data_IF_422368385140
#
_entry.id   IF_422368385140
#
_cell.length_a   1.000
_cell.length_b   1.000
_cell.length_c   1.000
_cell.angle_alpha   90.00
_cell.angle_beta   90.00
_cell.angle_gamma   90.00
#
_symmetry.space_group_name_H-M   'P 1'
#
loop_
_entity.id
_entity.type
_entity.pdbx_description
1 polymer ?
#
# COMPACT_ATOMS: atom_id res chain seq x y z
N UNK A 1 7.59 22.37 14.52
CA UNK A 1 6.84 22.28 13.10
C UNK A 1 5.58 21.37 13.85
N UNK A 2 4.24 21.54 13.04
CA UNK A 2 3.07 21.26 14.00
C UNK A 2 3.14 20.00 13.57
N UNK A 3 3.07 18.65 14.34
CA UNK A 3 2.47 17.59 14.37
C UNK A 3 1.21 17.44 13.78
N UNK A 4 1.30 17.46 12.55
CA UNK A 4 0.43 16.95 11.32
C UNK A 4 -0.10 15.28 11.70
N UNK A 5 -0.70 14.85 13.44
CA UNK A 5 -1.16 13.98 13.36
C UNK A 5 -2.75 13.72 12.18
N UNK A 6 -2.67 13.29 11.41
CA UNK A 6 -3.73 13.31 10.87
C UNK A 6 -5.01 12.99 11.55
N UNK A 7 -6.02 14.42 11.55
CA UNK A 7 -7.16 13.88 12.13
C UNK A 7 -8.10 12.95 11.83
N UNK A 8 -8.59 11.94 12.44
CA UNK A 8 -9.27 10.60 12.85
C UNK A 8 -9.74 10.19 11.26
N UNK A 9 -9.27 8.81 10.69
CA UNK A 9 -9.86 8.66 9.35
C UNK A 9 -11.07 8.48 9.29
N UNK A 10 -11.50 9.35 8.30
CA UNK A 10 -12.70 9.42 7.90
C UNK A 10 -13.79 8.57 7.22
N UNK A 11 -12.74 7.16 6.81
CA UNK A 11 -13.75 6.55 5.80
C UNK A 11 -12.56 4.84 7.23
N UNK A 12 -13.36 3.96 7.25
CA UNK A 12 -13.00 2.67 7.81
C UNK A 12 -13.48 1.79 7.01
N UNK A 13 -12.86 0.78 6.62
CA UNK A 13 -13.65 -0.68 5.93
C UNK A 13 -12.50 -2.44 6.33
N UNK A 14 -13.88 -2.90 6.40
CA UNK A 14 -12.68 -4.39 6.89
C UNK A 14 -12.39 -4.37 5.19
N UNK A 15 -11.27 -5.28 5.06
CA UNK A 15 -10.22 -5.39 3.85
C UNK A 15 -10.60 -6.31 3.19
N UNK A 16 -10.97 -7.53 3.96
CA UNK A 16 -12.05 -8.86 3.51
C UNK A 16 -13.53 -8.52 2.46
N UNK A 17 -13.59 -7.14 2.47
CA UNK A 17 -14.65 -6.53 1.37
C UNK A 17 -13.55 -6.53 -0.30
N UNK A 18 -12.87 -6.38 0.20
CA UNK A 18 -12.12 -6.29 -1.32
C UNK A 18 -12.49 -8.26 -1.47
N UNK A 19 -12.67 -9.27 -0.92
CA UNK A 19 -12.65 -10.34 -1.86
C UNK A 19 -13.92 -10.32 -2.58
N UNK A 20 -15.13 -9.05 -2.45
CA UNK A 20 -16.39 -9.53 -3.08
C UNK A 20 -15.79 -8.69 -4.74
N UNK A 21 -14.76 -8.40 -5.06
CA UNK A 21 -14.67 -7.14 -6.07
C UNK A 21 -14.08 -8.70 -7.12
N UNK A 22 -13.86 -9.71 -6.80
CA UNK A 22 -13.38 -10.69 -7.53
C UNK A 22 -11.87 -11.14 -7.76
N UNK A 23 -11.16 -12.19 -9.33
CA UNK A 23 -10.06 -11.91 -8.66
C UNK A 23 -9.38 -11.15 -9.11
N UNK A 24 -8.04 -10.42 -8.57
CA UNK A 24 -7.34 -11.49 -8.03
C UNK A 24 -7.78 -11.39 -6.60
N UNK A 25 -8.31 -10.28 -6.07
CA UNK A 25 -8.81 -10.29 -4.24
C UNK A 25 -9.58 -11.51 -3.91
N UNK A 26 -10.16 -12.35 -4.40
CA UNK A 26 -10.63 -13.78 -3.92
C UNK A 26 -9.76 -14.29 -3.76
N UNK A 27 -8.55 -14.52 -4.67
CA UNK A 27 -7.48 -15.40 -4.36
C UNK A 27 -6.26 -15.06 -3.10
N UNK A 28 -6.21 -13.59 -3.26
CA UNK A 28 -5.47 -12.52 -1.99
C UNK A 28 -5.89 -12.88 -0.84
N UNK A 29 -7.48 -13.13 -0.90
CA UNK A 29 -8.27 -12.91 0.32
C UNK A 29 -7.98 -11.79 1.44
N UNK A 30 -7.53 -10.78 1.26
CA UNK A 30 -6.88 -9.83 2.32
C UNK A 30 -8.04 -9.39 3.33
N UNK A 31 -6.85 -9.67 4.51
CA UNK A 31 -8.10 -9.15 5.86
C UNK A 31 -7.32 -7.93 6.85
N UNK A 32 -7.99 -7.44 7.87
CA UNK A 32 -7.35 -6.28 8.39
C UNK A 32 -8.42 -5.41 8.32
N UNK A 33 -7.84 -4.33 8.33
CA UNK A 33 -8.81 -3.15 8.58
C UNK A 33 -7.81 -1.51 7.59
N UNK A 34 -8.67 -1.29 6.62
CA UNK A 34 -8.21 -0.16 5.76
C UNK A 34 -8.98 0.85 6.41
N UNK A 35 -8.31 2.07 6.81
CA UNK A 35 -8.68 3.64 6.94
C UNK A 35 -7.93 4.76 5.78
N UNK A 36 -8.64 5.48 5.64
CA UNK A 36 -8.48 6.28 4.96
C UNK A 36 -8.52 7.41 5.61
N UNK A 37 -7.47 8.93 5.67
CA UNK A 37 -7.30 9.94 5.87
C UNK A 37 -6.86 10.80 5.03
N UNK A 38 -7.65 12.12 4.70
CA UNK A 38 -7.41 13.22 3.78
C UNK A 38 -7.52 14.66 4.26
N UNK A 39 -6.93 15.14 3.23
CA UNK A 39 -6.69 17.01 3.87
C UNK A 39 -6.69 17.69 2.62
N UNK A 40 -7.60 18.69 1.79
CA UNK A 40 -7.61 19.53 1.32
C UNK A 40 -7.53 18.67 -0.23
N UNK A 41 -7.90 17.38 -0.16
CA UNK A 41 -7.85 16.80 -1.56
C UNK A 41 -9.11 16.92 -2.51
N UNK A 42 -8.10 17.14 -3.44
CA UNK A 42 -9.16 17.32 -4.70
C UNK A 42 -8.86 16.47 -6.03
N UNK A 43 -9.87 16.25 -6.56
CA UNK A 43 -9.47 15.59 -7.66
C UNK A 43 -10.64 15.92 -9.16
N UNK A 44 -9.59 16.49 -10.21
CA UNK A 44 -10.35 17.26 -11.18
C UNK A 44 -10.28 16.54 -12.40
N UNK A 45 -11.00 15.62 -13.25
CA UNK A 45 -10.61 15.10 -14.14
C UNK A 45 -11.16 16.36 -15.34
N UNK A 46 -10.51 16.72 -16.69
CA UNK A 46 -10.89 16.93 -17.71
C UNK A 46 -10.38 16.37 -19.08
N UNK A 47 -11.19 15.68 -19.83
CA UNK A 47 -11.19 14.89 -20.56
C UNK A 47 -9.82 13.73 -20.32
N UNK A 48 -9.07 13.27 -21.09
CA UNK A 48 -7.94 12.63 -20.55
C UNK A 48 -6.50 12.69 -19.59
N UNK A 49 -7.00 14.28 -19.29
CA UNK A 49 -6.64 14.70 -18.29
C UNK A 49 -6.50 14.12 -16.60
N UNK A 50 -6.24 14.07 -15.79
CA UNK A 50 -6.87 14.21 -13.95
C UNK A 50 -5.67 14.69 -12.87
N UNK A 51 -6.18 15.79 -12.65
CA UNK A 51 -5.20 16.53 -11.92
C UNK A 51 -5.59 15.86 -10.33
N UNK A 52 -4.31 16.44 -9.56
CA UNK A 52 -4.85 15.81 -8.23
C UNK A 52 -3.88 16.58 -7.65
N UNK A 53 -4.89 17.44 -6.39
CA UNK A 53 -4.42 17.88 -5.54
C UNK A 53 -4.56 17.56 -3.84
N UNK A 54 -3.80 18.03 -2.94
CA UNK A 54 -3.97 18.03 -1.44
C UNK A 54 -3.03 17.07 -1.26
N UNK A 55 -3.85 16.46 0.10
CA UNK A 55 -2.79 15.07 0.68
C UNK A 55 -3.65 14.16 1.14
N UNK A 56 -3.52 12.68 0.79
CA UNK A 56 -4.20 11.67 1.28
C UNK A 56 -3.46 10.44 2.00
N UNK A 57 -4.23 10.06 2.95
CA UNK A 57 -3.23 8.57 3.61
C UNK A 57 -4.28 7.65 3.64
N UNK A 58 -3.54 6.45 3.34
CA UNK A 58 -4.35 5.21 3.57
C UNK A 58 -3.47 4.06 4.66
N UNK A 59 -4.12 3.84 5.48
CA UNK A 59 -3.55 3.04 6.38
C UNK A 59 -4.29 1.28 6.45
N UNK A 60 -3.37 0.51 6.25
CA UNK A 60 -4.06 -0.98 6.07
C UNK A 60 -3.42 -1.20 7.73
N UNK A 61 -4.03 -1.86 8.34
CA UNK A 61 -4.07 -2.31 9.62
C UNK A 61 -3.98 -3.74 9.67
N UNK A 62 -3.24 -4.34 10.54
CA UNK A 62 -3.28 -5.87 10.80
C UNK A 62 -3.71 -6.42 9.63
N UNK A 63 -3.14 -6.42 8.40
CA UNK A 63 -2.97 -7.06 7.06
C UNK A 63 -2.98 -8.48 7.07
N UNK A 64 -3.68 -9.20 6.61
CA UNK A 64 -2.95 -11.05 6.52
C UNK A 64 -3.54 -11.21 5.25
N UNK A 65 -2.77 -12.45 4.47
CA UNK A 65 -3.51 -13.02 3.53
C UNK A 65 -3.04 -15.02 3.53
N UNK A 66 -4.14 -15.09 2.68
CA UNK A 66 -4.06 -16.61 2.64
C UNK A 66 -3.02 -17.01 1.84
N UNK A 67 -2.15 -16.24 0.87
CA UNK A 67 -0.27 -16.70 1.05
C UNK A 67 0.17 -16.61 1.60
N UNK A 68 0.00 -16.48 2.97
CA UNK A 68 1.39 -15.73 3.77
C UNK A 68 1.13 -17.15 4.85
N UNK A 69 1.59 -17.67 5.34
CA UNK A 69 1.50 -18.49 6.84
C UNK A 69 1.53 -17.61 7.70
N UNK A 70 2.04 -16.73 8.23
CA UNK A 70 2.36 -15.69 9.19
C UNK A 70 1.04 -14.78 9.30
N UNK A 71 -0.22 -14.59 10.11
CA UNK A 71 -0.55 -13.66 10.40
C UNK A 71 -0.86 -12.95 11.55
N UNK A 72 -0.80 -11.21 11.66
CA UNK A 72 -0.82 -10.71 10.69
C UNK A 72 0.74 -10.36 10.05
N UNK A 73 0.71 -10.42 8.56
CA UNK A 73 1.80 -9.54 7.91
C UNK A 73 2.49 -8.53 8.19
N UNK A 74 1.11 -7.55 8.84
CA UNK A 74 1.98 -5.93 9.26
C UNK A 74 0.93 -5.28 9.05
N UNK A 75 1.18 -4.15 9.43
CA UNK A 75 0.39 -2.70 9.00
C UNK A 75 1.48 -1.70 8.21
N UNK A 76 0.35 -1.32 7.39
CA UNK A 76 0.88 -0.41 6.33
C UNK A 76 0.60 1.25 6.17
N UNK A 77 1.34 1.77 5.96
CA UNK A 77 0.96 3.17 5.42
C UNK A 77 1.27 3.80 4.20
N UNK A 78 0.48 4.27 3.11
CA UNK A 78 0.69 5.08 2.39
C UNK A 78 -0.01 6.19 1.90
N UNK A 79 1.18 6.91 1.71
CA UNK A 79 0.68 8.50 1.52
C UNK A 79 0.90 8.51 0.07
N UNK A 80 -0.20 9.53 -0.10
CA UNK A 80 -0.25 10.17 -1.52
C UNK A 80 -0.39 11.93 -1.68
N UNK A 81 0.71 12.24 -2.22
CA UNK A 81 0.71 13.87 -1.98
C UNK A 81 0.30 14.39 -3.92
N UNK A 82 -1.07 14.83 -3.49
CA UNK A 82 -1.07 15.94 -4.80
C UNK A 82 -0.28 16.67 -5.25
N UNK A 83 -0.20 16.64 -6.52
CA UNK A 83 0.94 18.23 -6.60
C UNK A 83 0.68 18.48 -8.46
N UNK A 84 -0.53 18.03 -9.07
CA UNK A 84 -1.21 18.02 -10.38
C UNK A 84 -1.15 16.68 -11.45
N UNK A 85 -1.03 16.56 -12.65
CA UNK A 85 -1.04 15.63 -12.97
C UNK A 85 -0.04 13.90 -12.61
N UNK A 86 0.49 13.92 -12.02
CA UNK A 86 1.33 13.45 -11.41
C UNK A 86 1.30 13.00 -10.00
N UNK A 87 0.38 13.00 -9.14
CA UNK A 87 0.91 12.70 -7.74
C UNK A 87 1.84 11.55 -7.41
N UNK A 88 2.61 12.29 -6.33
CA UNK A 88 3.67 10.99 -5.63
C UNK A 88 2.93 9.94 -4.35
N UNK A 89 3.27 8.61 -4.64
CA UNK A 89 2.74 7.62 -3.38
C UNK A 89 4.32 7.21 -3.01
N UNK A 90 4.55 6.96 -1.92
CA UNK A 90 5.14 6.33 -0.45
C UNK A 90 4.34 5.36 0.62
N UNK A 91 4.86 4.07 0.45
CA UNK A 91 4.87 3.30 1.22
C UNK A 91 5.59 2.91 2.22
N UNK A 92 4.74 2.68 3.64
CA UNK A 92 6.06 2.49 4.77
C UNK A 92 5.36 1.40 5.53
N UNK A 93 6.44 0.56 6.11
CA UNK A 93 5.80 -0.55 6.98
C UNK A 93 5.78 0.61 8.79
N UNK A 94 4.37 0.41 9.11
CA UNK A 94 4.34 1.08 10.57
C UNK A 94 4.85 0.07 11.60
N UNK A 95 4.13 -1.37 11.06
CA UNK A 95 4.73 -2.36 12.03
C UNK A 95 4.70 -4.11 11.18
N UNK A 96 5.31 -5.12 11.89
CA UNK A 96 5.20 -6.92 11.33
C UNK A 96 5.93 -7.17 10.99
N UNK A 97 5.90 -8.58 10.72
CA UNK A 97 7.22 -9.39 10.01
C UNK A 97 7.51 -9.08 8.43
N UNK A 98 6.72 -8.70 7.88
CA UNK A 98 6.66 -8.33 6.43
C UNK A 98 7.32 -6.72 6.24
N UNK A 99 8.44 -6.48 6.03
CA UNK A 99 8.57 -4.83 5.94
C UNK A 99 8.57 -4.59 4.36
N UNK A 100 8.12 -2.99 4.18
CA UNK A 100 7.53 -2.53 2.83
C UNK A 100 8.33 -1.15 2.69
N UNK A 101 8.55 -0.86 1.79
CA UNK A 101 9.00 0.57 1.21
C UNK A 101 9.25 0.73 0.29
N UNK A 102 8.85 2.01 -0.41
CA UNK A 102 8.58 2.24 -2.05
C UNK A 102 7.79 4.08 -2.06
N UNK A 103 8.08 3.70 -3.37
CA UNK A 103 8.01 5.25 -3.60
C UNK A 103 7.51 4.93 -5.19
N UNK A 104 6.53 5.68 -5.65
CA UNK A 104 5.92 5.85 -6.98
C UNK A 104 4.81 7.55 -7.39
N UNK A 105 4.70 7.27 -8.80
CA UNK A 105 3.54 8.42 -9.20
C UNK A 105 2.98 7.57 -9.82
N UNK A 106 1.46 8.46 -10.01
CA UNK A 106 0.70 8.12 -10.51
C UNK A 106 0.63 9.23 -11.51
N UNK A 107 0.41 8.46 -12.92
CA UNK A 107 0.17 9.25 -14.39
C UNK A 107 -1.06 9.09 -14.46
N UNK A 108 -1.92 9.87 -15.81
CA UNK A 108 -3.14 10.05 -16.03
C UNK A 108 -2.94 8.26 -17.25
N UNK A 109 -2.23 7.90 -17.64
CA UNK A 109 -2.16 6.90 -18.52
C UNK A 109 -0.92 5.62 -17.79
N UNK A 110 -0.11 6.11 -16.96
CA UNK A 110 0.84 5.11 -16.12
C UNK A 110 0.95 5.17 -15.08
N UNK A 111 1.00 4.10 -13.98
CA UNK A 111 1.22 4.19 -12.71
C UNK A 111 3.15 3.46 -12.69
N UNK A 112 3.70 4.14 -12.26
CA UNK A 112 4.87 4.27 -11.65
C UNK A 112 5.37 3.76 -10.02
N UNK A 113 5.58 2.23 -9.82
CA UNK A 113 5.99 2.18 -8.26
C UNK A 113 7.30 1.19 -8.25
N UNK A 114 8.07 1.92 -7.45
CA UNK A 114 9.39 1.14 -6.83
C UNK A 114 9.44 1.07 -5.43
N UNK A 115 9.33 -0.70 -4.93
CA UNK A 115 9.60 -0.20 -3.72
C UNK A 115 10.43 -2.01 -3.56
N UNK A 116 10.74 -1.97 -2.47
CA UNK A 116 11.27 -3.39 -1.91
C UNK A 116 10.11 -4.01 -0.67
N UNK A 117 10.50 -5.27 -0.88
CA UNK A 117 9.86 -6.23 0.34
C UNK A 117 11.15 -6.95 0.89
N UNK A 118 11.23 -6.83 2.64
CA UNK A 118 11.84 -7.58 3.19
C UNK A 118 11.32 -8.42 4.38
N UNK A 119 11.86 -9.38 4.96
CA UNK A 119 11.16 -10.00 6.38
C UNK A 119 11.87 -9.37 7.44
N UNK A 120 11.39 -9.22 8.34
CA UNK A 120 12.23 -8.87 10.02
C UNK A 120 12.56 -10.35 10.52
N UNK A 121 13.34 -9.98 10.77
CA UNK A 121 14.51 -11.20 11.66
C UNK A 121 13.28 -12.20 12.63
N UNK A 122 13.68 -13.32 12.49
CA UNK A 122 13.12 -14.52 12.59
C UNK A 122 11.49 -14.88 12.20
N UNK A 123 11.34 -13.82 11.20
CA UNK A 123 9.96 -14.66 9.77
C UNK A 123 10.16 -14.70 8.31
N UNK A 124 11.61 -14.90 8.73
CA UNK A 124 12.72 -15.00 7.04
C UNK A 124 12.06 -16.11 6.35
N UNK A 125 11.82 -17.49 7.12
CA UNK A 125 11.72 -18.83 6.69
C UNK A 125 10.18 -18.94 6.31
N UNK A 126 8.84 -18.39 6.84
CA UNK A 126 7.59 -18.35 7.13
C UNK A 126 7.49 -16.90 5.83
N UNK A 127 8.07 -15.87 5.42
CA UNK A 127 7.79 -14.94 4.53
C UNK A 127 8.45 -15.38 3.05
N UNK A 128 9.41 -16.69 3.03
CA UNK A 128 10.36 -16.88 1.57
C UNK A 128 9.31 -17.13 0.49
N UNK A 129 8.47 -17.87 0.86
CA UNK A 129 7.80 -17.69 -0.25
C UNK A 129 6.65 -17.00 -0.97
N UNK A 130 6.23 -16.02 -0.03
CA UNK A 130 5.40 -14.61 0.05
C UNK A 130 6.51 -13.73 -0.52
N UNK A 131 7.45 -14.04 0.15
CA UNK A 131 8.48 -12.43 -1.06
C UNK A 131 8.83 -13.14 -2.41
N UNK A 132 8.67 -14.37 -2.89
CA UNK A 132 9.06 -15.14 -3.98
C UNK A 132 7.89 -14.63 -5.25
N UNK A 133 7.05 -14.00 -4.68
CA UNK A 133 5.62 -14.05 -5.14
C UNK A 133 5.33 -11.98 -5.40
N UNK A 134 5.52 -11.58 -4.23
CA UNK A 134 5.40 -10.10 -4.22
C UNK A 134 6.30 -9.67 -5.66
N UNK A 135 7.57 -10.03 -5.79
CA UNK A 135 8.54 -9.00 -6.79
C UNK A 135 9.58 -10.14 -6.70
N UNK A 136 10.60 -9.57 -7.93
CA UNK A 136 11.59 -10.22 -8.19
C UNK A 136 12.32 -10.17 -6.73
N UNK A 137 13.20 -11.47 -6.46
CA UNK A 137 14.20 -11.77 -5.52
C UNK A 137 15.39 -11.64 -5.82
N UNK A 138 15.96 -10.84 -4.94
CA UNK A 138 17.53 -10.11 -5.04
C UNK A 138 17.86 -10.16 -3.53
N UNK A 139 18.71 -11.35 -3.53
CA UNK A 139 18.64 -11.96 -2.24
C UNK A 139 17.93 -12.29 -1.17
N UNK A 140 18.09 -11.61 -0.18
CA UNK A 140 16.85 -11.54 1.24
C UNK A 140 15.93 -10.93 1.15
N UNK A 141 15.63 -9.68 0.01
CA UNK A 141 14.85 -8.84 -0.11
C UNK A 141 14.38 -9.47 -1.41
N UNK A 142 13.14 -9.02 -1.59
CA UNK A 142 11.66 -8.65 -3.05
C UNK A 142 11.85 -7.43 -3.56
N UNK A 143 12.23 -7.24 -4.82
CA UNK A 143 12.18 -5.90 -5.44
C UNK A 143 10.92 -5.74 -6.39
N UNK A 144 9.49 -4.91 -6.32
CA UNK A 144 8.13 -4.49 -6.87
C UNK A 144 8.88 -3.41 -7.64
N UNK A 145 8.14 -3.77 -9.10
CA UNK A 145 8.09 -2.73 -9.79
C UNK A 145 7.47 -2.59 -10.69
N UNK A 146 6.50 -1.76 -10.94
CA UNK A 146 4.84 -2.00 -11.80
C UNK A 146 4.90 -0.03 -12.34
N UNK A 147 5.03 -0.71 -13.75
CA UNK A 147 5.16 0.79 -14.97
C UNK A 147 4.50 0.71 -16.16
#
# INVERSE_FOLDING_TARGET
>A
MPDATPEQPWIRWPAGWLSGLGTPWNTLAPDGVIAISAQGFVFEGRGAAVNVSGVAQVELRDFSSRLAQVAPLGSYRMGLVGGGQTPQLILTTIQGPLQLSGQGSLGAKRAQFRGEATAAPGSEAALANLLNIIGRREGARSIISVG
#
